data_IF_149319656144
#
_entry.id   IF_149319656144
#
_cell.length_a   1.000
_cell.length_b   1.000
_cell.length_c   1.000
_cell.angle_alpha   90.00
_cell.angle_beta   90.00
_cell.angle_gamma   90.00
#
_symmetry.space_group_name_H-M   'P 1'
#
loop_
_entity.id
_entity.type
_entity.pdbx_description
1 polymer ?
#
# COMPACT_ATOMS: atom_id res chain seq x y z
N UNK A 1 44.08 -21.02 27.56
CA UNK A 1 44.37 -20.56 26.15
C UNK A 1 44.63 -21.52 25.29
N UNK A 2 43.90 -22.52 25.75
CA UNK A 2 43.93 -23.67 24.34
C UNK A 2 42.31 -23.87 24.13
N UNK A 3 41.99 -24.05 22.97
CA UNK A 3 40.82 -24.70 22.54
C UNK A 3 39.82 -23.38 21.53
N UNK A 4 40.40 -21.96 20.99
CA UNK A 4 39.66 -21.66 20.23
C UNK A 4 40.25 -21.81 18.75
N UNK A 5 40.98 -22.55 18.31
CA UNK A 5 41.70 -22.72 16.93
C UNK A 5 41.10 -24.37 16.70
N UNK A 6 40.49 -25.37 17.37
CA UNK A 6 39.69 -26.64 16.99
C UNK A 6 38.63 -26.22 16.85
N UNK A 7 37.79 -25.35 16.81
CA UNK A 7 36.42 -25.00 16.19
C UNK A 7 36.42 -24.47 15.28
N UNK A 8 37.19 -23.77 14.56
CA UNK A 8 36.77 -22.76 13.22
C UNK A 8 36.94 -23.77 11.95
N UNK A 9 36.59 -25.31 12.00
CA UNK A 9 37.27 -25.99 11.09
C UNK A 9 36.01 -27.32 10.72
N UNK A 10 35.43 -27.11 11.74
CA UNK A 10 34.21 -28.23 11.85
C UNK A 10 33.26 -27.92 11.57
N UNK A 11 32.61 -28.42 10.29
CA UNK A 11 31.55 -28.01 9.71
C UNK A 11 30.24 -28.25 10.60
N UNK A 12 30.51 -28.86 11.01
CA UNK A 12 28.88 -29.18 12.19
C UNK A 12 28.59 -27.98 13.15
N UNK A 13 29.83 -27.26 13.55
CA UNK A 13 29.72 -25.76 13.83
C UNK A 13 29.31 -24.64 12.86
N UNK A 14 30.09 -24.83 11.74
CA UNK A 14 29.23 -23.93 10.69
C UNK A 14 27.86 -23.84 10.04
N UNK A 15 27.25 -24.90 10.59
CA UNK A 15 25.61 -25.51 10.19
C UNK A 15 24.70 -24.52 11.74
N UNK A 16 25.18 -24.62 12.88
CA UNK A 16 24.67 -23.71 13.83
C UNK A 16 25.11 -22.03 13.41
N UNK A 17 25.77 -21.93 13.56
CA UNK A 17 26.21 -20.20 12.80
C UNK A 17 25.59 -19.69 11.36
N UNK A 18 24.77 -20.69 10.64
CA UNK A 18 23.71 -20.08 10.30
C UNK A 18 22.70 -19.04 10.49
N UNK A 19 23.15 -18.31 10.64
CA UNK A 19 22.54 -16.83 11.14
C UNK A 19 21.42 -16.59 9.63
N UNK A 20 19.76 -16.97 10.19
CA UNK A 20 19.24 -16.67 9.17
C UNK A 20 19.23 -15.24 8.51
N UNK A 21 19.37 -14.97 7.81
CA UNK A 21 19.67 -13.59 7.63
C UNK A 21 17.76 -13.36 7.00
N UNK A 22 17.48 -13.08 8.51
CA UNK A 22 15.77 -12.73 8.35
C UNK A 22 15.80 -11.52 7.45
N UNK A 23 14.85 -11.88 5.71
CA UNK A 23 14.15 -10.92 4.79
C UNK A 23 13.60 -9.70 5.66
N UNK A 24 13.88 -8.57 6.23
CA UNK A 24 13.24 -7.25 6.48
C UNK A 24 12.37 -7.36 5.94
N UNK A 25 11.10 -6.90 6.53
CA UNK A 25 9.88 -6.77 5.66
C UNK A 25 9.81 -5.51 5.25
N UNK A 26 9.30 -5.49 3.63
CA UNK A 26 9.00 -3.70 3.53
C UNK A 26 8.06 -3.01 3.73
N UNK A 27 6.74 -3.74 4.73
CA UNK A 27 5.76 -2.82 5.26
C UNK A 27 5.52 -3.22 6.59
N UNK A 28 6.65 -2.77 7.30
CA UNK A 28 6.71 -3.04 9.03
C UNK A 28 5.20 -2.86 10.00
N UNK A 29 5.02 -1.32 9.49
CA UNK A 29 3.31 -1.22 10.61
C UNK A 29 2.66 -1.87 9.93
N UNK A 30 2.39 -3.23 8.89
CA UNK A 30 0.99 -4.04 8.75
C UNK A 30 1.13 -5.29 9.26
N UNK A 31 2.46 -5.28 10.40
CA UNK A 31 2.63 -6.45 11.16
C UNK A 31 1.89 -8.03 10.24
N UNK A 32 2.49 -8.37 9.54
CA UNK A 32 2.16 -9.33 8.39
C UNK A 32 0.59 -9.62 7.88
N UNK A 33 0.29 -8.33 7.87
CA UNK A 33 -1.21 -8.36 8.03
C UNK A 33 -1.59 -8.08 6.11
N UNK A 34 -1.98 -8.48 4.80
CA UNK A 34 -2.21 -7.97 3.75
C UNK A 34 -2.37 -6.23 3.62
N UNK A 35 -3.48 -6.34 4.34
CA UNK A 35 -4.17 -5.03 4.98
C UNK A 35 -4.09 -4.44 5.72
N UNK A 36 -5.04 -3.51 6.66
CA UNK A 36 -4.91 -2.73 7.62
C UNK A 36 -6.31 -1.47 7.94
N UNK A 37 -6.94 -2.09 8.43
CA UNK A 37 -7.54 -0.19 8.97
C UNK A 37 -7.11 0.61 9.54
N UNK A 38 -7.43 1.91 9.11
CA UNK A 38 -6.55 3.21 10.02
C UNK A 38 -7.61 4.27 9.54
N UNK A 39 -7.26 5.56 10.16
CA UNK A 39 -8.40 6.71 10.21
C UNK A 39 -6.59 7.63 9.62
N UNK A 40 -7.29 8.71 8.77
CA UNK A 40 -7.04 10.00 8.20
C UNK A 40 -6.59 10.51 8.91
N UNK A 41 -5.49 11.33 9.19
CA UNK A 41 -5.08 12.30 10.93
C UNK A 41 -5.02 13.34 9.99
N UNK A 42 -4.03 13.63 8.24
CA UNK A 42 -4.23 14.70 8.03
C UNK A 42 -4.00 13.85 5.96
N UNK A 43 -4.87 14.61 4.99
CA UNK A 43 -4.54 15.13 3.84
C UNK A 43 -3.80 15.97 3.80
N UNK A 44 -2.68 15.41 2.14
CA UNK A 44 -2.20 16.79 1.71
C UNK A 44 -1.42 16.51 0.74
N UNK A 45 -0.63 17.35 0.19
CA UNK A 45 0.05 17.18 -1.67
C UNK A 45 1.96 16.70 -1.25
N UNK A 46 2.21 16.20 -1.70
CA UNK A 46 3.62 16.47 -1.86
C UNK A 46 4.24 16.58 -3.46
N UNK A 47 4.91 16.89 -3.49
CA UNK A 47 5.94 16.70 -4.84
C UNK A 47 6.66 15.59 -4.71
N UNK A 48 7.16 14.90 -6.33
CA UNK A 48 8.10 13.60 -5.96
C UNK A 48 9.44 14.08 -6.53
N UNK A 49 10.05 13.28 -5.81
CA UNK A 49 11.87 13.39 -6.12
C UNK A 49 12.19 13.52 -7.45
N UNK A 50 13.20 14.27 -8.47
CA UNK A 50 14.21 14.81 -9.49
C UNK A 50 14.09 13.27 -9.93
N UNK A 51 13.64 12.88 -11.22
CA UNK A 51 13.61 14.80 -12.64
C UNK A 51 11.90 14.79 -12.54
N UNK A 52 11.09 14.09 -11.82
CA UNK A 52 9.53 13.98 -12.20
C UNK A 52 8.96 15.42 -10.97
N UNK A 53 7.85 15.65 -11.99
CA UNK A 53 7.43 16.99 -11.28
C UNK A 53 5.42 16.65 -11.13
N UNK A 54 5.02 16.51 -9.94
CA UNK A 54 3.43 16.68 -10.07
C UNK A 54 3.05 17.23 -8.41
N UNK A 55 1.76 16.93 -8.23
CA UNK A 55 1.59 16.85 -6.90
C UNK A 55 0.63 15.47 -6.91
N UNK A 56 1.54 15.07 -5.72
CA UNK A 56 0.78 13.63 -5.38
C UNK A 56 -0.08 13.56 -4.08
N UNK A 57 -1.35 12.92 -4.09
CA UNK A 57 -2.00 13.22 -2.99
C UNK A 57 -1.90 11.79 -1.84
N UNK A 58 -1.07 12.58 -1.02
CA UNK A 58 -0.63 11.32 -0.11
C UNK A 58 -2.03 11.32 1.66
N UNK A 59 -1.88 10.75 2.41
CA UNK A 59 -2.71 10.62 3.78
C UNK A 59 -1.91 10.44 4.66
N UNK A 60 -1.89 10.81 5.73
CA UNK A 60 -1.66 10.32 6.64
C UNK A 60 -2.44 9.51 7.94
N UNK A 61 -2.13 8.44 8.22
CA UNK A 61 -3.11 7.29 8.71
C UNK A 61 -2.61 7.02 9.68
N UNK A 62 -3.34 7.04 10.60
CA UNK A 62 -3.48 5.87 12.08
C UNK A 62 -3.99 4.59 11.61
N UNK A 63 -3.29 4.00 12.09
CA UNK A 63 -3.52 2.50 11.86
C UNK A 63 -3.32 1.77 13.06
N UNK A 64 -4.70 0.54 13.09
CA UNK A 64 -5.24 -0.06 14.20
C UNK A 64 -4.14 -0.80 15.07
N UNK A 65 -3.05 -0.78 14.40
CA UNK A 65 -1.60 -1.36 15.29
C UNK A 65 -0.75 -0.67 15.93
N UNK A 66 -1.33 0.62 16.15
CA UNK A 66 -0.73 2.10 16.88
C UNK A 66 0.33 2.84 15.93
N UNK A 67 0.69 2.43 14.37
CA UNK A 67 1.66 3.10 13.99
C UNK A 67 1.16 4.21 12.99
N UNK A 68 1.40 4.86 13.10
CA UNK A 68 0.87 6.40 11.70
C UNK A 68 1.90 6.29 10.90
N UNK A 69 1.57 6.01 9.37
CA UNK A 69 2.26 5.74 8.44
C UNK A 69 1.52 7.03 6.96
N UNK A 70 2.26 7.08 6.44
CA UNK A 70 2.07 8.14 5.26
C UNK A 70 1.80 6.94 4.19
N UNK A 71 0.51 7.23 3.13
CA UNK A 71 -0.24 6.25 2.39
C UNK A 71 -0.17 7.54 1.10
N UNK A 72 0.17 6.78 -0.03
CA UNK A 72 -0.31 7.37 -1.18
C UNK A 72 -1.92 7.07 -1.95
N UNK A 73 -2.54 8.02 -2.12
CA UNK A 73 -3.68 8.15 -2.58
C UNK A 73 -3.64 8.03 -4.04
N UNK A 74 -4.00 6.49 -4.84
CA UNK A 74 -3.96 6.31 -6.19
C UNK A 74 -4.99 6.93 -6.62
N UNK A 75 -5.20 7.09 -8.47
CA UNK A 75 -5.90 7.68 -9.44
C UNK A 75 -6.22 8.90 -9.02
N UNK A 76 -7.48 9.09 -9.83
CA UNK A 76 -7.59 10.76 -9.97
C UNK A 76 -8.98 11.24 -9.34
N UNK A 77 -8.82 12.43 -8.78
CA UNK A 77 -9.50 12.63 -7.37
C UNK A 77 -9.83 11.97 -6.14
N UNK A 78 -10.61 12.33 -5.11
CA UNK A 78 -10.54 11.55 -4.00
C UNK A 78 -11.63 11.96 -2.83
N UNK A 79 -12.10 11.39 -2.15
CA UNK A 79 -13.22 11.82 -1.23
C UNK A 79 -12.65 11.97 0.34
N UNK A 80 -10.90 11.75 0.36
CA UNK A 80 -10.95 11.06 1.35
C UNK A 80 -10.28 12.16 2.39
N UNK A 81 -11.09 12.84 3.40
CA UNK A 81 -10.81 13.90 4.35
C UNK A 81 -9.87 13.73 5.75
N UNK A 82 -9.67 14.68 6.82
CA UNK A 82 -9.31 14.42 8.12
C UNK A 82 -10.75 13.08 8.51
N UNK A 83 -10.44 12.36 9.64
CA UNK A 83 -11.17 11.51 10.58
C UNK A 83 -11.57 10.11 9.71
N UNK A 84 -11.52 10.29 8.44
CA UNK A 84 -11.97 9.14 7.21
C UNK A 84 -11.44 8.10 7.64
N UNK A 85 -11.97 6.82 7.26
CA UNK A 85 -11.55 5.74 7.80
C UNK A 85 -11.43 4.43 6.53
N UNK A 86 -10.04 4.74 6.18
CA UNK A 86 -9.41 4.06 5.10
C UNK A 86 -8.73 2.67 5.40
N UNK A 87 -8.59 1.61 4.49
CA UNK A 87 -7.49 0.05 4.47
C UNK A 87 -6.31 0.98 3.54
N UNK A 88 -5.22 0.53 4.08
CA UNK A 88 -3.92 0.45 3.81
C UNK A 88 -3.42 -0.88 3.40
N UNK A 89 -3.08 -1.49 2.42
CA UNK A 89 -2.00 -1.69 1.55
C UNK A 89 -0.34 -1.36 1.42
N UNK A 90 0.14 -2.60 1.66
CA UNK A 90 1.69 -2.18 1.65
C UNK A 90 1.75 -2.66 -0.05
N UNK A 91 3.05 -1.45 -0.45
CA UNK A 91 3.42 -0.85 -1.85
C UNK A 91 3.69 0.73 -1.39
N UNK A 92 5.40 0.02 -2.09
CA UNK A 92 6.44 1.64 -2.16
C UNK A 92 5.88 2.31 -3.26
N UNK A 93 5.90 3.53 -3.37
CA UNK A 93 5.90 4.24 -4.33
C UNK A 93 7.36 4.78 -4.44
N UNK A 94 7.72 4.89 -5.88
CA UNK A 94 9.53 5.04 -5.82
C UNK A 94 9.61 6.77 -6.30
N UNK A 95 8.90 7.29 -6.70
CA UNK A 95 8.48 9.00 -6.65
C UNK A 95 8.70 9.74 -5.29
N UNK A 96 7.90 9.24 -4.23
CA UNK A 96 8.18 9.87 -3.14
C UNK A 96 8.53 9.10 -1.54
N UNK A 97 9.55 9.78 -1.32
CA UNK A 97 10.37 9.00 -0.13
C UNK A 97 9.52 8.90 1.03
N UNK A 98 9.96 7.90 1.80
CA UNK A 98 9.56 7.68 2.96
C UNK A 98 7.93 7.24 2.81
N UNK A 99 7.21 6.89 1.32
CA UNK A 99 5.97 6.69 0.96
C UNK A 99 5.94 4.80 0.78
N UNK A 100 5.19 3.98 1.68
CA UNK A 100 5.77 2.85 1.70
C UNK A 100 4.21 1.94 1.27
N UNK A 101 3.16 2.95 1.54
CA UNK A 101 2.16 2.32 1.98
C UNK A 101 0.64 2.83 0.63
N UNK A 102 0.10 1.96 0.08
CA UNK A 102 -0.77 2.67 -0.68
C UNK A 102 -2.36 2.45 0.48
N UNK A 103 -3.38 3.93 -0.08
CA UNK A 103 -4.53 3.47 0.34
C UNK A 103 -5.63 2.56 -1.03
N UNK A 104 -6.09 1.73 -0.16
CA UNK A 104 -7.20 0.72 -1.17
C UNK A 104 -8.43 1.59 -1.20
N UNK A 105 -8.49 1.95 -2.61
CA UNK A 105 -9.69 2.17 -3.64
C UNK A 105 -10.95 1.58 -3.50
N UNK A 106 -12.46 2.40 -3.38
CA UNK A 106 -13.30 1.29 -3.53
C UNK A 106 -13.68 0.74 -2.34
N UNK A 107 -12.87 1.14 -0.89
CA UNK A 107 -13.44 0.24 0.16
C UNK A 107 -13.44 1.58 1.32
N UNK A 108 -14.47 1.41 2.57
CA UNK A 108 -14.63 1.91 3.68
C UNK A 108 -15.10 3.25 2.88
N UNK A 109 -14.48 4.52 3.43
CA UNK A 109 -14.51 5.50 3.18
C UNK A 109 -14.19 6.17 1.59
N UNK A 110 -13.09 5.81 1.42
CA UNK A 110 -12.29 5.81 0.09
C UNK A 110 -13.16 5.05 -1.21
N UNK A 111 -13.65 6.15 -1.65
CA UNK A 111 -14.72 5.75 -3.24
C UNK A 111 -13.72 5.64 -4.10
N UNK A 112 -14.21 4.90 -5.06
CA UNK A 112 -13.17 4.17 -6.40
C UNK A 112 -13.52 5.66 -7.41
N UNK A 113 -12.65 5.10 -8.28
CA UNK A 113 -12.37 6.20 -9.54
C UNK A 113 -13.60 6.08 -10.80
N UNK A 114 -14.33 7.37 -10.35
CA UNK A 114 -15.18 7.47 -11.73
C UNK A 114 -14.90 7.18 -12.85
N UNK A 115 -15.81 6.53 -13.92
CA UNK A 115 -14.99 6.78 -15.29
C UNK A 115 -14.42 5.80 -15.57
N UNK A 116 -13.61 5.29 -14.54
CA UNK A 116 -12.37 4.31 -15.05
C UNK A 116 -12.44 2.93 -16.06
N UNK A 117 -12.22 2.72 -17.41
CA UNK A 117 -12.29 1.81 -18.01
C UNK A 117 -11.32 0.77 -17.73
N UNK A 118 -10.49 1.54 -18.13
CA UNK A 118 -8.97 -0.01 -17.62
C UNK A 118 -8.43 -0.38 -16.25
N UNK A 119 -8.19 -1.18 -15.83
CA UNK A 119 -7.66 -1.88 -14.37
C UNK A 119 -8.76 -0.95 -13.21
N UNK A 120 -9.97 -1.43 -13.66
CA UNK A 120 -10.88 -1.26 -12.34
C UNK A 120 -10.34 -1.88 -11.34
N UNK A 121 -10.38 -2.65 -11.22
CA UNK A 121 -9.68 -3.67 -9.86
C UNK A 121 -9.12 -2.75 -8.78
N UNK A 122 -7.87 -2.21 -9.58
CA UNK A 122 -6.82 -1.83 -8.63
C UNK A 122 -7.43 -0.31 -8.24
N UNK A 123 -8.26 0.47 -8.77
CA UNK A 123 -9.09 1.63 -8.53
C UNK A 123 -10.49 2.14 -8.04
N UNK A 124 -11.07 0.30 -7.82
CA UNK A 124 -12.19 0.25 -7.44
C UNK A 124 -12.98 0.85 -8.08
N UNK A 125 -12.93 0.81 -9.25
CA UNK A 125 -13.80 1.26 -10.64
C UNK A 125 -14.65 0.30 -10.55
N UNK A 126 -15.88 0.26 -10.59
CA UNK A 126 -17.28 -0.33 -10.97
C UNK A 126 -17.73 -0.72 -12.62
N UNK A 127 -18.19 -1.93 -12.93
CA UNK A 127 -18.52 -1.89 -14.09
C UNK A 127 -19.34 -1.12 -14.49
N UNK A 128 -19.55 -0.42 -15.70
CA UNK A 128 -20.43 0.33 -16.49
C UNK A 128 -21.98 -0.59 -17.10
N UNK A 129 -22.46 -1.50 -16.70
CA UNK A 129 -24.00 -2.34 -17.29
C UNK A 129 -24.53 -1.53 -18.32
N UNK A 130 -24.20 -1.99 -19.64
CA UNK A 130 -24.48 -1.98 -20.60
C UNK A 130 -25.90 -1.85 -20.66
N UNK A 131 -26.90 -1.19 -20.10
CA UNK A 131 -28.32 -1.69 -20.38
C UNK A 131 -28.19 -1.95 -21.97
N UNK A 132 -28.67 -3.31 -21.67
CA UNK A 132 -29.47 -3.52 -23.43
C UNK A 132 -30.49 -3.30 -23.64
N UNK A 133 -31.09 -1.74 -23.92
CA UNK A 133 -32.50 -1.34 -24.45
C UNK A 133 -32.58 -2.37 -25.97
N UNK A 134 -32.92 -3.19 -26.15
CA UNK A 134 -33.44 -3.76 -27.04
C UNK A 134 -34.61 -3.06 -27.46
N UNK A 135 -34.30 -2.40 -28.77
CA UNK A 135 -35.51 -1.95 -29.52
C UNK A 135 -36.47 -2.65 -29.31
N UNK A 136 -38.19 -2.37 -29.18
CA UNK A 136 -38.77 -3.05 -29.48
C UNK A 136 -39.41 -2.82 -30.56
N UNK A 137 -39.28 -3.46 -31.59
CA UNK A 137 -39.73 -3.50 -32.66
C UNK A 137 -41.72 -2.96 -32.60
N UNK A 138 -41.58 -2.12 -33.16
CA UNK A 138 -42.94 -1.70 -33.61
C UNK A 138 -43.13 -2.51 -35.00
N UNK A 139 -44.43 -3.56 -34.72
CA UNK A 139 -45.20 -4.30 -35.66
C UNK A 139 -46.19 -2.72 -35.93
#
# INVERSE_FOLDING_TARGET
QLNKKFYANNPTISLFERVTNKKKTKSPALKSCPQRRGVCTRVYTTTPKKPNSALRKVARVRLTSGFEVTAYIPGIGHNIQEHSVVLIRGGRVKDLPGCRYHVVRGTLDAAGVKDRKQSRSKYGGKKQRISKTYPLLKI
#
